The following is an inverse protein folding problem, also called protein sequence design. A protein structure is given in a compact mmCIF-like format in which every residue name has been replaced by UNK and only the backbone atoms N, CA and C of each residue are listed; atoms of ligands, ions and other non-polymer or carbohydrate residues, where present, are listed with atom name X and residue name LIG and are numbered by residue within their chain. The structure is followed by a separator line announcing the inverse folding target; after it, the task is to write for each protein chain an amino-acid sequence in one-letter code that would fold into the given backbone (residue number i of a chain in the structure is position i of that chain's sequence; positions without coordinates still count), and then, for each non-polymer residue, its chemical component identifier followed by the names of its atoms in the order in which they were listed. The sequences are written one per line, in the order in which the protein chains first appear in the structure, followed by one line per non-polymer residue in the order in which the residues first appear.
data_IF_926525714390
#
_entry.id   IF_926525714390
#
_cell.length_a   1.000
_cell.length_b   1.000
_cell.length_c   1.000
_cell.angle_alpha   90.00
_cell.angle_beta   90.00
_cell.angle_gamma   90.00
#
_symmetry.space_group_name_H-M   'P 1'
#
loop_
_entity.id
_entity.type
_entity.pdbx_description
1 polymer ?
#
# COMPACT_ATOMS: atom_id res chain seq x y z
N UNK A 1 9.98 6.84 35.98
CA UNK A 1 10.72 6.27 34.81
C UNK A 1 10.03 5.90 33.56
N UNK A 2 10.62 6.63 33.05
CA UNK A 2 10.25 7.04 31.45
C UNK A 2 10.06 5.68 30.66
N UNK A 3 8.30 5.47 30.81
CA UNK A 3 7.92 4.43 29.84
C UNK A 3 8.44 4.29 28.17
N UNK A 4 8.20 2.82 28.17
CA UNK A 4 9.41 2.34 27.09
C UNK A 4 7.49 2.02 26.07
N UNK A 5 7.84 2.41 24.78
CA UNK A 5 7.10 1.38 23.86
C UNK A 5 7.70 0.88 23.03
N UNK A 6 7.84 -0.40 22.83
CA UNK A 6 8.25 -1.39 22.02
C UNK A 6 7.75 -1.56 20.64
N UNK A 7 7.97 -1.04 19.79
CA UNK A 7 7.41 -1.33 18.37
C UNK A 7 7.68 -2.65 17.47
N UNK A 8 6.77 -3.30 16.95
CA UNK A 8 7.02 -4.64 16.33
C UNK A 8 6.34 -4.59 14.95
N UNK A 9 7.45 -5.17 14.29
CA UNK A 9 7.55 -5.05 12.88
C UNK A 9 7.51 -6.59 11.93
N UNK A 10 7.26 -7.27 11.13
CA UNK A 10 7.46 -8.14 10.24
C UNK A 10 9.38 -7.58 9.89
N UNK A 11 9.56 -9.32 9.38
CA UNK A 11 10.64 -9.40 8.48
C UNK A 11 11.43 -8.61 8.22
N UNK A 12 12.39 -8.23 7.80
CA UNK A 12 12.61 -6.88 6.70
C UNK A 12 12.64 -8.17 5.37
N UNK A 13 11.36 -7.91 4.16
CA UNK A 13 11.48 -8.69 3.63
C UNK A 13 10.69 -7.52 1.83
N UNK A 14 12.05 -8.11 0.71
CA UNK A 14 11.58 -7.48 -0.55
C UNK A 14 10.00 -8.00 -1.03
N UNK A 15 9.35 -8.64 -0.26
CA UNK A 15 7.88 -9.37 -0.84
C UNK A 15 7.00 -8.17 -0.42
N UNK A 16 7.20 -7.76 0.62
CA UNK A 16 6.43 -6.60 1.65
C UNK A 16 6.60 -5.11 1.38
N UNK A 17 6.99 -4.50 0.81
CA UNK A 17 8.27 -3.41 0.50
C UNK A 17 7.20 -2.62 1.57
N UNK A 18 5.84 -2.25 1.00
CA UNK A 18 5.33 -1.47 1.68
C UNK A 18 5.17 -1.49 3.70
N UNK A 19 4.97 -2.70 3.80
CA UNK A 19 4.87 -3.02 5.22
C UNK A 19 6.33 -2.72 6.26
N UNK A 20 7.65 -2.96 5.35
CA UNK A 20 8.79 -2.10 5.68
C UNK A 20 8.88 -0.80 5.81
N UNK A 21 8.01 0.01 4.69
CA UNK A 21 8.44 0.96 4.47
C UNK A 21 7.57 2.00 5.61
N UNK A 22 6.50 1.17 5.95
CA UNK A 22 5.27 2.01 6.98
C UNK A 22 5.98 1.92 8.27
N UNK A 23 6.49 0.45 8.68
CA UNK A 23 7.41 0.59 9.93
C UNK A 23 8.35 1.31 9.98
N UNK A 24 9.15 1.79 9.29
CA UNK A 24 10.60 2.50 9.16
C UNK A 24 10.04 3.93 9.45
N UNK A 25 9.02 4.76 9.06
CA UNK A 25 9.05 5.68 8.70
C UNK A 25 7.87 6.72 9.67
N UNK A 26 7.24 5.29 10.10
CA UNK A 26 6.30 5.53 11.38
C UNK A 26 7.43 6.00 12.54
N UNK A 27 8.12 4.42 12.83
CA UNK A 27 9.44 4.64 13.83
C UNK A 27 10.40 6.28 13.42
N UNK A 28 10.30 6.55 13.18
CA UNK A 28 11.64 7.65 12.58
C UNK A 28 10.63 8.82 12.81
N UNK A 29 9.30 8.89 12.65
CA UNK A 29 8.85 9.94 12.40
C UNK A 29 7.92 10.07 14.44
N UNK A 30 7.84 9.10 14.71
CA UNK A 30 7.02 9.28 16.13
C UNK A 30 8.78 9.44 17.03
N UNK A 31 9.72 8.62 16.44
CA UNK A 31 10.75 9.28 17.34
C UNK A 31 11.35 11.00 17.03
N UNK A 32 10.68 11.18 15.80
CA UNK A 32 11.09 13.29 16.03
C UNK A 32 9.91 13.74 16.88
N UNK A 33 8.41 13.12 17.03
CA UNK A 33 8.16 13.70 17.28
C UNK A 33 8.09 13.50 19.07
N UNK A 34 8.36 12.37 19.31
CA UNK A 34 8.52 12.04 20.55
C UNK A 34 9.06 12.46 21.55
N UNK A 35 8.81 13.14 22.94
CA UNK A 35 9.45 14.11 23.68
C UNK A 35 9.81 13.45 25.16
N UNK A 36 8.63 11.93 25.20
CA UNK A 36 8.43 11.54 26.84
C UNK A 36 8.76 10.07 26.87
N UNK A 37 8.62 9.63 25.55
CA UNK A 37 8.75 7.67 25.79
C UNK A 37 10.21 7.49 25.53
N UNK A 38 10.23 6.44 25.55
CA UNK A 38 11.36 5.46 25.07
C UNK A 38 10.97 4.39 24.07
N UNK A 39 11.64 4.81 23.00
CA UNK A 39 11.08 4.08 21.52
C UNK A 39 11.64 3.24 20.90
N UNK A 40 11.64 2.24 20.71
CA UNK A 40 12.45 0.78 20.06
C UNK A 40 11.49 0.30 19.25
N UNK A 41 11.91 0.12 17.70
CA UNK A 41 11.78 -0.88 16.75
C UNK A 41 12.33 -2.27 16.83
N UNK A 42 11.73 -3.29 16.76
CA UNK A 42 12.07 -4.97 16.88
C UNK A 42 11.49 -5.54 15.50
N UNK A 43 12.63 -5.67 14.44
CA UNK A 43 12.34 -6.71 13.38
C UNK A 43 12.64 -7.72 13.75
N UNK A 44 12.16 -9.21 13.64
CA UNK A 44 12.74 -10.84 13.39
C UNK A 44 13.76 -10.54 12.57
N UNK A 45 14.80 -11.32 12.79
CA UNK A 45 16.08 -11.82 11.47
C UNK A 45 14.94 -13.09 10.74
N UNK A 46 15.02 -13.19 9.85
CA UNK A 46 14.68 -14.76 9.46
C UNK A 46 15.91 -15.29 9.68
N UNK A 47 16.08 -16.44 10.71
CA UNK A 47 16.80 -16.92 10.85
C UNK A 47 16.97 -18.74 10.00
N UNK A 48 18.18 -18.77 9.15
CA UNK A 48 17.34 -19.70 8.05
C UNK A 48 18.18 -21.00 8.98
N UNK A 49 17.18 -21.92 9.27
CA UNK A 49 17.63 -23.66 9.94
C UNK A 49 17.78 -24.16 8.66
N UNK A 50 16.10 -24.71 7.90
CA UNK A 50 16.52 -25.80 6.85
C UNK A 50 17.24 -25.09 5.55
N UNK A 51 16.82 -24.10 5.44
CA UNK A 51 17.21 -23.61 3.99
C UNK A 51 18.57 -23.27 4.37
N UNK A 52 19.59 -23.23 5.20
CA UNK A 52 20.76 -23.96 4.82
C UNK A 52 21.33 -25.04 4.62
N UNK A 53 20.48 -25.85 5.05
CA UNK A 53 20.93 -27.93 4.35
C UNK A 53 20.73 -28.12 3.04
N UNK A 54 19.56 -26.98 2.44
CA UNK A 54 18.86 -27.31 0.94
C UNK A 54 18.08 -26.44 0.75
N UNK A 55 18.87 -25.87 -0.68
CA UNK A 55 18.05 -25.12 -1.01
C UNK A 55 16.77 -25.19 -1.97
N UNK A 56 15.71 -25.26 -1.24
CA UNK A 56 14.33 -25.62 -1.56
C UNK A 56 13.49 -24.63 -1.06
N UNK A 57 12.50 -24.33 -1.81
CA UNK A 57 11.30 -23.10 -1.48
C UNK A 57 10.88 -23.69 -0.26
N UNK A 58 10.38 -24.98 -0.11
CA UNK A 58 9.83 -25.56 0.46
C UNK A 58 10.51 -25.21 2.20
N UNK A 59 12.17 -25.41 1.97
CA UNK A 59 12.95 -24.99 3.33
C UNK A 59 12.67 -23.80 3.88
N UNK A 60 13.12 -22.61 3.04
CA UNK A 60 12.55 -21.27 3.33
C UNK A 60 11.10 -20.55 3.81
N UNK A 61 10.05 -21.59 3.41
CA UNK A 61 8.73 -21.64 3.96
C UNK A 61 8.66 -22.23 5.25
N UNK A 62 9.32 -23.56 5.52
CA UNK A 62 9.41 -23.86 6.74
C UNK A 62 9.77 -22.74 8.19
N UNK A 63 10.93 -22.02 7.37
CA UNK A 63 11.87 -21.59 7.86
C UNK A 63 10.97 -20.09 8.61
N UNK A 64 10.38 -19.54 7.51
CA UNK A 64 9.85 -18.80 7.35
C UNK A 64 8.70 -18.70 8.52
N UNK A 65 7.77 -19.55 8.63
CA UNK A 65 6.65 -20.28 9.62
C UNK A 65 7.30 -20.21 10.95
N UNK A 66 8.68 -21.21 11.13
CA UNK A 66 8.75 -21.23 11.68
C UNK A 66 9.28 -19.91 12.62
N UNK A 67 9.97 -18.99 12.18
CA UNK A 67 10.54 -17.98 12.77
C UNK A 67 9.06 -17.03 12.47
N UNK A 68 7.91 -17.45 12.41
CA UNK A 68 6.77 -16.07 12.37
C UNK A 68 6.00 -16.58 13.61
N UNK A 69 5.95 -17.68 13.98
CA UNK A 69 4.57 -18.96 14.72
C UNK A 69 5.34 -19.17 15.83
N UNK A 70 6.53 -19.56 15.87
CA UNK A 70 7.49 -19.66 17.04
C UNK A 70 8.74 -18.81 17.74
N UNK A 71 9.80 -18.63 16.90
CA UNK A 71 10.80 -17.98 17.38
C UNK A 71 10.47 -16.35 17.74
N UNK A 72 9.93 -15.53 16.69
CA UNK A 72 9.32 -14.42 17.26
C UNK A 72 8.37 -14.58 18.46
N UNK A 73 6.95 -14.72 18.79
CA UNK A 73 6.26 -14.90 19.92
C UNK A 73 7.47 -15.12 20.79
N UNK A 74 8.27 -16.36 20.87
CA UNK A 74 8.75 -16.83 22.06
C UNK A 74 10.10 -15.98 22.67
N UNK A 75 10.46 -14.84 21.20
CA UNK A 75 11.54 -13.87 21.76
C UNK A 75 10.81 -12.39 22.49
N UNK A 76 9.52 -12.25 22.62
CA UNK A 76 8.50 -11.47 23.29
C UNK A 76 7.99 -11.55 24.68
N UNK A 77 8.01 -13.20 24.93
CA UNK A 77 7.38 -13.61 26.36
C UNK A 77 8.99 -12.69 27.56
N UNK A 78 7.76 -12.66 28.53
CA UNK A 78 8.45 -11.70 29.74
C UNK A 78 9.23 -10.57 29.21
N UNK A 79 8.86 -10.01 27.93
CA UNK A 79 9.22 -8.41 27.52
C UNK A 79 8.23 -7.84 28.78
N UNK A 80 9.32 -6.77 29.02
CA UNK A 80 8.54 -5.67 29.76
C UNK A 80 8.47 -4.06 28.96
N UNK A 81 7.57 -3.73 28.78
CA UNK A 81 7.52 -2.64 28.12
C UNK A 81 5.82 -1.95 28.98
N UNK A 82 6.00 -1.12 28.67
CA UNK A 82 4.73 0.29 28.86
C UNK A 82 3.69 0.00 27.95
N UNK A 83 4.22 0.08 26.81
CA UNK A 83 2.94 -0.54 25.85
C UNK A 83 4.05 -1.60 24.64
N UNK A 84 3.26 -1.96 23.38
CA UNK A 84 3.46 -2.93 22.65
C UNK A 84 2.80 -2.05 21.06
N UNK A 85 3.55 -2.03 20.43
CA UNK A 85 2.93 -1.79 18.87
C UNK A 85 2.91 -2.93 17.80
N UNK A 86 2.09 -3.67 17.66
CA UNK A 86 2.60 -4.15 16.45
C UNK A 86 2.11 -3.91 15.28
N UNK A 87 2.63 -3.25 14.52
CA UNK A 87 2.61 -2.42 13.36
C UNK A 87 1.93 -2.59 11.92
N UNK A 88 2.14 -4.45 12.04
CA UNK A 88 1.12 -4.92 10.62
C UNK A 88 0.21 -6.07 11.42
N UNK A 89 -1.17 -6.46 11.48
CA UNK A 89 -2.39 -6.93 11.77
C UNK A 89 -1.68 -8.30 11.11
N UNK A 90 -0.86 -8.79 10.26
CA UNK A 90 -0.33 -9.63 9.69
C UNK A 90 0.03 -11.00 10.66
N UNK A 91 0.67 -9.73 12.13
CA UNK A 91 0.99 -10.53 12.82
C UNK A 91 0.62 -10.11 14.23
N UNK A 92 -0.67 -10.24 14.15
CA UNK A 92 -1.75 -9.91 15.47
C UNK A 92 -1.78 -11.06 16.30
N UNK A 93 -1.01 -12.68 15.74
CA UNK A 93 -0.59 -13.11 16.97
C UNK A 93 0.58 -13.07 17.96
N UNK A 94 0.78 -12.21 17.62
CA UNK A 94 2.17 -11.53 18.57
C UNK A 94 1.23 -11.64 19.79
N UNK A 95 0.41 -11.05 19.95
CA UNK A 95 -0.76 -10.68 21.32
C UNK A 95 -0.60 -11.55 22.16
N UNK A 96 -0.68 -13.08 21.78
CA UNK A 96 -0.66 -13.92 22.90
C UNK A 96 0.54 -14.56 23.63
N UNK A 97 1.39 -13.74 23.58
CA UNK A 97 2.50 -13.44 23.83
C UNK A 97 3.23 -11.95 24.42
N UNK A 98 2.26 -10.65 24.78
CA UNK A 98 1.64 -9.56 25.21
C UNK A 98 0.75 -9.66 25.93
N UNK A 99 0.55 -8.17 26.98
CA UNK A 99 -0.04 -7.50 27.39
C UNK A 99 -1.06 -7.12 26.59
N UNK A 100 -2.45 -7.56 26.52
CA UNK A 100 -3.46 -7.53 25.37
C UNK A 100 -3.66 -6.05 25.84
N UNK A 101 -4.32 -5.33 27.37
CA UNK A 101 -4.01 -3.93 27.09
C UNK A 101 -3.34 -2.91 26.96
N UNK A 102 -1.84 -3.16 27.41
CA UNK A 102 -1.25 -2.12 26.59
C UNK A 102 -0.89 -2.83 25.31
N UNK A 103 -1.29 -3.36 24.40
CA UNK A 103 -1.29 -3.80 22.97
C UNK A 103 -2.06 -2.89 21.80
N UNK A 104 -0.66 -2.01 21.11
CA UNK A 104 -1.96 -1.64 20.18
C UNK A 104 -1.39 -2.56 18.42
N UNK A 105 -2.67 -2.47 17.63
CA UNK A 105 -2.00 -2.96 16.19
C UNK A 105 -2.49 -2.09 15.43
N UNK A 106 -1.91 -2.61 14.19
CA UNK A 106 -2.07 -1.49 13.18
C UNK A 106 -2.73 -2.53 11.78
N UNK A 107 -3.63 -2.48 11.49
CA UNK A 107 -4.59 -2.61 10.62
C UNK A 107 -4.26 -1.90 9.34
N UNK A 108 -3.56 -3.15 8.12
CA UNK A 108 -3.49 -2.12 6.76
C UNK A 108 -4.87 -2.63 5.89
N UNK A 109 -5.30 -3.88 6.06
CA UNK A 109 -6.12 -4.11 4.79
C UNK A 109 -6.74 -5.30 5.65
N UNK A 110 -7.84 -5.97 5.17
CA UNK A 110 -8.54 -6.79 5.41
C UNK A 110 -9.33 -7.65 3.98
N UNK A 111 -7.84 -7.80 3.05
CA UNK A 111 -8.71 -7.99 1.66
C UNK A 111 -8.80 -9.45 1.99
N UNK A 112 -8.01 -10.53 2.68
CA UNK A 112 -8.40 -11.50 2.21
C UNK A 112 -9.44 -12.37 3.31
N UNK A 113 -9.98 -11.47 4.23
CA UNK A 113 -11.69 -11.65 4.78
C UNK A 113 -12.33 -11.73 3.99
N UNK A 114 -12.46 -9.79 3.29
CA UNK A 114 -12.93 -9.67 1.72
C UNK A 114 -13.50 -10.60 0.88
N UNK A 115 -12.48 -11.16 0.37
CA UNK A 115 -12.56 -12.11 -0.37
C UNK A 115 -12.67 -13.78 -0.52
N UNK A 116 -13.09 -14.17 0.82
CA UNK A 116 -13.75 -14.77 1.53
C UNK A 116 -15.14 -15.12 2.11
N UNK A 117 -15.55 -13.72 2.57
CA UNK A 117 -17.10 -13.43 2.42
C UNK A 117 -17.36 -12.86 1.07
N UNK A 118 -17.01 -13.76 -0.07
CA UNK A 118 -17.23 -13.26 -1.25
C UNK A 118 -17.73 -11.76 -1.78
N UNK A 119 -17.21 -10.88 -0.75
CA UNK A 119 -17.54 -9.21 -0.87
C UNK A 119 -16.79 -8.75 -2.05
N UNK A 120 -15.02 -9.40 -2.26
CA UNK A 120 -14.85 -8.86 -3.77
C UNK A 120 -14.78 -9.95 -4.20
N UNK A 121 -14.01 -9.76 -5.64
CA UNK A 121 -14.37 -10.69 -6.61
C UNK A 121 -12.76 -12.01 -6.70
N UNK A 122 -12.15 -11.98 -5.82
CA UNK A 122 -11.23 -12.63 -5.72
C UNK A 122 -11.09 -14.05 -4.78
N UNK A 123 -10.43 -15.35 -5.45
CA UNK A 123 -9.93 -16.51 -5.01
C UNK A 123 -9.16 -16.37 -4.12
N UNK A 124 -9.27 -16.88 -2.98
CA UNK A 124 -8.48 -17.08 -2.30
C UNK A 124 -8.26 -18.56 -1.68
N UNK A 125 -7.58 -19.04 -1.55
CA UNK A 125 -7.63 -20.23 -0.62
C UNK A 125 -7.93 -21.13 0.70
N UNK A 126 -8.65 -21.81 1.23
CA UNK A 126 -9.71 -21.96 2.08
C UNK A 126 -8.55 -21.75 3.49
N UNK A 127 -7.07 -22.13 3.15
CA UNK A 127 -6.38 -22.02 4.26
C UNK A 127 -5.67 -20.74 4.92
N UNK A 128 -5.37 -19.74 3.61
CA UNK A 128 -5.18 -18.34 3.72
C UNK A 128 -6.93 -17.71 4.37
N UNK A 129 -7.71 -17.74 4.25
CA UNK A 129 -9.02 -17.29 4.60
C UNK A 129 -9.26 -17.63 6.06
N UNK A 130 -8.73 -18.93 6.53
CA UNK A 130 -8.87 -19.45 7.98
C UNK A 130 -7.98 -18.80 8.88
N UNK A 131 -6.37 -18.71 8.37
CA UNK A 131 -5.47 -18.48 9.09
C UNK A 131 -5.91 -16.34 9.12
N UNK A 132 -6.60 -16.30 8.28
CA UNK A 132 -6.46 -14.92 8.49
C UNK A 132 -7.70 -14.26 9.26
N UNK A 133 -8.83 -15.26 9.45
CA UNK A 133 -10.18 -14.98 10.56
C UNK A 133 -9.62 -15.67 11.81
N UNK A 134 -8.60 -16.12 11.73
CA UNK A 134 -7.97 -15.87 13.16
C UNK A 134 -7.21 -15.45 13.59
N UNK A 135 -6.66 -14.20 12.91
CA UNK A 135 -5.96 -13.29 13.40
C UNK A 135 -6.76 -11.93 13.48
N UNK A 136 -7.86 -12.29 12.79
CA UNK A 136 -8.94 -11.32 13.36
C UNK A 136 -9.25 -11.60 14.57
N UNK A 137 -9.81 -12.50 15.01
CA UNK A 137 -10.10 -12.61 16.46
C UNK A 137 -9.02 -12.33 17.26
N UNK A 138 -7.66 -12.40 17.21
CA UNK A 138 -6.43 -12.47 17.87
C UNK A 138 -6.44 -10.63 17.48
N UNK A 139 -6.49 -10.21 16.76
CA UNK A 139 -6.73 -8.49 16.82
C UNK A 139 -7.51 -7.75 17.77
N UNK A 140 -9.04 -8.41 17.42
CA UNK A 140 -9.72 -7.88 18.38
C UNK A 140 -9.63 -8.26 19.82
N UNK A 141 -8.46 -8.91 20.80
CA UNK A 141 -7.94 -8.84 21.94
C UNK A 141 -7.39 -7.41 22.45
N UNK A 142 -6.57 -6.66 21.34
CA UNK A 142 -5.62 -5.55 21.09
C UNK A 142 -6.61 -4.42 22.45
N UNK A 143 -5.93 -3.79 23.06
CA UNK A 143 -6.74 -2.45 23.25
C UNK A 143 -6.81 -1.48 22.40
N UNK A 144 -5.90 -1.30 21.29
CA UNK A 144 -6.18 -0.06 20.47
C UNK A 144 -6.16 -0.90 19.10
N UNK A 145 -6.88 -0.83 18.16
CA UNK A 145 -6.76 -1.05 16.87
C UNK A 145 -6.98 -0.02 16.00
N UNK A 146 -5.38 0.33 15.17
CA UNK A 146 -5.21 1.89 14.40
C UNK A 146 -6.02 0.87 13.08
N UNK A 147 -6.66 1.70 12.79
CA UNK A 147 -7.16 1.41 11.06
C UNK A 147 -6.63 2.74 10.04
N UNK A 148 -5.93 2.29 9.02
CA UNK A 148 -4.97 3.18 8.18
C UNK A 148 -5.85 4.59 7.39
N UNK A 149 -7.30 4.13 7.49
CA UNK A 149 -8.58 4.53 6.41
C UNK A 149 -9.75 4.68 7.09
N UNK A 150 -10.89 5.09 6.90
CA UNK A 150 -11.95 5.05 7.24
C UNK A 150 -12.84 4.13 6.90
N UNK A 151 -12.52 3.35 5.76
CA UNK A 151 -12.67 2.33 4.68
C UNK A 151 -12.18 1.28 5.84
N UNK A 152 -10.99 1.18 5.96
CA UNK A 152 -10.53 -0.03 6.63
C UNK A 152 -11.24 -0.07 8.57
N UNK A 153 -11.71 0.99 8.85
CA UNK A 153 -12.19 1.09 10.12
C UNK A 153 -13.81 0.60 9.68
N UNK A 154 -14.52 0.91 8.71
CA UNK A 154 -15.88 0.45 8.58
C UNK A 154 -15.95 -0.82 7.95
N UNK A 155 -15.40 -1.22 7.78
CA UNK A 155 -14.78 -2.70 6.79
C UNK A 155 -14.59 -3.74 8.32
N UNK A 156 -13.46 -3.18 9.38
CA UNK A 156 -13.58 -3.62 10.41
C UNK A 156 -14.62 -4.17 11.50
N UNK A 157 -15.32 -2.65 11.41
CA UNK A 157 -16.51 -3.19 12.19
C UNK A 157 -17.35 -3.71 11.89
N UNK A 158 -18.00 -3.98 10.23
CA UNK A 158 -18.75 -5.06 9.67
C UNK A 158 -18.58 -5.78 9.76
N UNK A 159 -16.94 -6.80 9.46
CA UNK A 159 -16.78 -8.06 9.64
C UNK A 159 -15.53 -8.44 10.53
N UNK A 160 -15.70 -7.87 11.70
CA UNK A 160 -14.79 -8.44 12.94
C UNK A 160 -15.34 -8.37 14.02
N UNK A 161 -14.90 -8.50 15.08
CA UNK A 161 -15.19 -8.53 16.36
C UNK A 161 -15.04 -7.55 17.07
N UNK A 162 -14.24 -6.59 16.61
CA UNK A 162 -12.99 -5.19 16.89
C UNK A 162 -14.07 -4.36 17.38
N UNK A 163 -14.24 -4.13 18.58
CA UNK A 163 -15.15 -3.28 19.76
C UNK A 163 -14.77 -1.73 18.27
N UNK A 164 -15.69 -0.97 17.87
CA UNK A 164 -16.07 0.31 17.40
C UNK A 164 -15.08 1.40 18.15
N UNK A 165 -15.14 1.64 19.66
CA UNK A 165 -14.61 2.11 20.50
C UNK A 165 -13.02 2.08 20.71
N UNK A 166 -12.83 1.07 20.11
CA UNK A 166 -11.33 0.23 20.47
C UNK A 166 -10.50 0.86 18.61
N UNK A 167 -11.14 1.06 17.70
CA UNK A 167 -10.74 1.49 15.98
C UNK A 167 -10.25 3.17 16.32
N UNK A 168 -9.28 3.29 16.22
CA UNK A 168 -9.01 4.55 15.96
C UNK A 168 -7.78 4.55 14.29
N UNK A 169 -8.87 5.82 13.36
CA UNK A 169 -8.14 6.12 12.17
C UNK A 169 -6.86 6.81 12.48
N UNK A 170 -6.00 6.29 11.83
CA UNK A 170 -4.40 6.78 11.61
C UNK A 170 -4.08 6.88 10.41
N UNK A 171 -4.42 7.60 9.10
CA UNK A 171 -4.02 7.65 7.57
C UNK A 171 -2.49 7.97 7.73
N UNK A 172 -1.90 6.66 6.82
CA UNK A 172 -0.74 7.39 6.62
C UNK A 172 0.08 8.35 5.90
N UNK A 173 1.48 8.87 6.59
CA UNK A 173 2.14 9.87 5.99
C UNK A 173 2.68 9.43 4.55
N UNK A 174 3.16 10.39 3.63
CA UNK A 174 3.86 10.72 2.68
C UNK A 174 5.43 10.87 2.66
N UNK A 175 6.46 9.81 2.27
CA UNK A 175 7.77 10.24 2.17
C UNK A 175 7.39 11.68 1.51
N UNK A 176 8.58 12.41 1.81
CA UNK A 176 8.87 13.90 1.26
C UNK A 176 9.73 13.81 0.11
N UNK A 177 10.31 12.68 -0.22
CA UNK A 177 10.97 12.01 -1.46
C UNK A 177 10.35 12.15 -2.44
N UNK A 178 8.54 12.10 -2.52
CA UNK A 178 7.84 11.99 -3.61
C UNK A 178 7.85 13.34 -3.23
N UNK A 179 8.09 14.44 -4.38
CA UNK A 179 7.68 15.67 -5.08
C UNK A 179 8.25 15.46 -6.07
N UNK A 180 7.70 16.73 -7.39
CA UNK A 180 7.78 16.84 -7.97
C UNK A 180 9.62 17.38 -9.09
N UNK A 181 9.52 16.20 -10.16
CA UNK A 181 11.56 16.28 -10.31
C UNK A 181 11.23 16.74 -12.03
N UNK A 182 11.60 17.62 -11.89
CA UNK A 182 11.11 18.69 -13.37
C UNK A 182 12.55 17.78 -14.07
N UNK A 183 13.38 17.71 -13.93
CA UNK A 183 14.51 17.15 -14.82
C UNK A 183 14.00 15.49 -14.95
N UNK A 184 13.03 14.78 -14.74
CA UNK A 184 13.02 13.29 -14.52
C UNK A 184 12.65 12.89 -16.02
N UNK A 185 11.37 14.09 -16.39
CA UNK A 185 10.70 13.77 -17.79
C UNK A 185 11.79 12.92 -18.69
N UNK A 186 12.71 14.07 -19.12
CA UNK A 186 13.52 13.57 -20.11
C UNK A 186 14.29 12.58 -19.63
N UNK A 187 14.83 12.13 -18.42
CA UNK A 187 16.07 10.89 -18.63
C UNK A 187 15.20 9.60 -18.05
N UNK A 188 13.93 9.33 -17.53
CA UNK A 188 12.94 8.31 -17.39
C UNK A 188 12.65 7.98 -18.79
N UNK A 189 12.35 8.64 -19.30
CA UNK A 189 11.49 8.17 -20.75
C UNK A 189 12.58 8.06 -21.42
N UNK A 190 13.66 8.35 -21.81
CA UNK A 190 14.61 8.07 -22.46
C UNK A 190 15.08 6.63 -22.00
N UNK A 191 14.88 6.06 -20.76
CA UNK A 191 15.34 4.68 -20.19
C UNK A 191 14.42 3.99 -20.51
N UNK A 192 12.99 4.12 -20.70
CA UNK A 192 11.91 3.58 -21.71
C UNK A 192 11.96 3.62 -23.31
N UNK A 193 13.12 4.02 -23.63
CA UNK A 193 12.97 4.10 -24.96
C UNK A 193 11.48 5.09 -25.86
N UNK A 194 11.30 6.03 -25.17
CA UNK A 194 9.84 6.81 -24.79
C UNK A 194 10.71 8.59 -25.46
N UNK A 195 10.10 9.09 -26.70
CA UNK A 195 10.21 10.65 -26.46
C UNK A 195 9.56 11.34 -25.56
N UNK A 196 9.95 12.90 -25.37
CA UNK A 196 9.03 13.57 -25.07
C UNK A 196 8.04 13.73 -25.24
N UNK A 197 7.43 13.81 -26.42
CA UNK A 197 6.00 14.10 -26.92
C UNK A 197 5.01 12.85 -26.22
N UNK A 198 5.74 11.68 -26.43
CA UNK A 198 4.95 10.36 -26.07
C UNK A 198 3.76 10.73 -24.73
N UNK A 199 2.69 10.24 -24.98
CA UNK A 199 1.87 10.38 -24.37
C UNK A 199 1.82 9.18 -22.98
N UNK A 200 2.42 9.59 -21.80
CA UNK A 200 2.78 8.31 -21.08
C UNK A 200 1.72 8.10 -19.50
N UNK A 201 1.16 7.02 -19.73
CA UNK A 201 -0.16 6.67 -18.92
C UNK A 201 0.94 5.39 -18.03
N UNK A 202 0.74 5.64 -16.44
CA UNK A 202 1.07 5.15 -15.69
C UNK A 202 0.80 4.26 -14.91
N UNK A 203 1.23 3.02 -14.31
CA UNK A 203 0.62 2.12 -14.11
C UNK A 203 1.84 1.56 -12.36
N UNK A 204 1.14 1.97 -11.43
CA UNK A 204 2.29 1.23 -10.19
C UNK A 204 1.73 0.53 -9.80
N UNK A 205 1.91 -0.91 -9.88
CA UNK A 205 1.13 -1.74 -8.78
C UNK A 205 2.28 -3.55 -8.56
N UNK A 206 2.09 -3.98 -7.00
CA UNK A 206 2.99 -4.94 -7.21
C UNK A 206 1.65 -6.09 -7.51
N UNK A 207 2.35 -7.53 -7.28
CA UNK A 207 1.28 -8.28 -7.93
C UNK A 207 0.22 -9.09 -7.07
N UNK A 208 -1.49 -8.90 -7.68
CA UNK A 208 -2.44 -8.93 -7.06
C UNK A 208 -3.38 -8.45 -8.11
N UNK A 209 -4.28 -9.54 -8.18
CA UNK A 209 -5.63 -9.51 -9.15
C UNK A 209 -6.61 -8.76 -8.68
N UNK A 210 -6.32 -8.24 -7.42
CA UNK A 210 -7.46 -7.03 -7.13
C UNK A 210 -6.90 -5.90 -7.25
N UNK A 211 -6.22 -5.60 -8.28
CA UNK A 211 -4.96 -4.31 -8.50
C UNK A 211 -5.24 -4.30 -10.11
N UNK A 212 -6.43 -5.06 -10.76
CA UNK A 212 -7.73 -5.13 -11.69
C UNK A 212 -7.14 -4.50 -12.94
N UNK A 213 -5.60 -5.17 -13.45
CA UNK A 213 -5.05 -5.04 -14.68
C UNK A 213 -6.14 -5.29 -16.06
N UNK A 214 -6.60 -6.19 -15.92
CA UNK A 214 -7.28 -6.32 -17.19
C UNK A 214 -8.45 -5.36 -17.75
N UNK A 215 -8.77 -4.59 -16.38
CA UNK A 215 -9.94 -3.35 -16.69
C UNK A 215 -8.70 -2.19 -17.27
N UNK A 216 -7.68 -2.23 -17.08
CA UNK A 216 -6.88 -1.12 -17.43
C UNK A 216 -6.81 -1.41 -18.83
N UNK A 217 -6.04 -2.70 -19.34
CA UNK A 217 -5.50 -3.40 -20.80
C UNK A 217 -6.71 -2.72 -21.84
N UNK A 218 -7.96 -3.30 -21.19
CA UNK A 218 -9.20 -3.17 -21.89
C UNK A 218 -9.51 -1.29 -22.41
N UNK A 219 -9.09 -0.89 -21.20
CA UNK A 219 -9.15 0.99 -21.29
C UNK A 219 -8.40 1.29 -22.08
N UNK A 220 -6.59 1.40 -21.55
CA UNK A 220 -5.91 1.37 -23.04
C UNK A 220 -5.77 1.10 -23.59
N UNK A 221 -6.12 -0.22 -24.36
CA UNK A 221 -6.53 -0.77 -26.10
C UNK A 221 -7.82 0.38 -26.50
N UNK A 222 -8.90 0.93 -25.96
CA UNK A 222 -9.88 1.79 -26.46
C UNK A 222 -9.24 3.43 -26.44
N UNK A 223 -8.14 3.81 -25.24
CA UNK A 223 -7.66 4.98 -25.59
C UNK A 223 -6.95 5.11 -26.83
N UNK A 224 -5.82 3.72 -26.92
CA UNK A 224 -5.33 3.69 -28.09
C UNK A 224 -5.59 4.26 -29.37
N UNK A 225 -6.79 3.64 -29.65
CA UNK A 225 -7.72 4.15 -30.72
C UNK A 225 -7.68 5.60 -31.07
N UNK A 226 -7.47 6.57 -29.39
CA UNK A 226 -8.00 7.86 -29.74
C UNK A 226 -7.09 8.95 -29.79
N UNK A 227 -5.49 8.05 -29.44
CA UNK A 227 -4.41 8.34 -29.04
C UNK A 227 -3.61 8.32 -29.42
N UNK A 228 -3.29 8.00 -30.80
CA UNK A 228 -2.04 7.92 -31.58
C UNK A 228 -0.52 7.86 -30.02
N UNK A 229 0.28 6.59 -30.12
CA UNK A 229 1.14 6.80 -29.78
C UNK A 229 1.17 6.70 -28.30
N UNK A 230 -0.10 7.00 -27.64
CA UNK A 230 0.20 6.52 -26.12
C UNK A 230 1.00 5.43 -25.82
N UNK A 231 1.50 5.57 -24.75
CA UNK A 231 2.40 4.79 -24.13
C UNK A 231 1.87 4.21 -22.47
N UNK A 232 1.92 2.55 -22.01
CA UNK A 232 1.76 2.21 -20.72
C UNK A 232 2.78 1.85 -20.36
N UNK A 233 3.28 2.61 -19.53
CA UNK A 233 4.26 2.11 -18.58
C UNK A 233 4.11 1.67 -17.08
N UNK A 234 4.41 0.36 -17.16
CA UNK A 234 4.17 -0.24 -16.22
C UNK A 234 5.32 -0.44 -15.20
N UNK A 235 5.24 -0.38 -13.88
CA UNK A 235 5.96 -0.33 -12.48
C UNK A 235 5.76 -1.61 -11.52
N UNK A 236 6.64 -1.81 -11.58
CA UNK A 236 6.48 -3.29 -10.07
C UNK A 236 6.36 -4.47 -11.01
N UNK A 237 4.84 -5.28 -10.29
CA UNK A 237 4.99 -6.71 -11.05
C UNK A 237 5.16 -6.96 -12.45
N UNK A 238 5.16 -7.83 -13.16
CA UNK A 238 5.20 -8.33 -14.41
C UNK A 238 3.82 -8.54 -14.85
N UNK A 239 3.36 -8.48 -15.78
CA UNK A 239 1.48 -9.27 -16.51
C UNK A 239 1.61 -10.72 -16.19
N UNK A 240 0.55 -11.00 -15.43
CA UNK A 240 0.45 -12.45 -15.75
C UNK A 240 0.07 -12.83 -16.21
N UNK A 241 0.46 -14.53 -16.79
CA UNK A 241 0.59 -14.85 -18.11
C UNK A 241 -1.05 -14.41 -19.41
N UNK A 242 -1.98 -14.71 -18.29
CA UNK A 242 -3.60 -14.32 -18.83
C UNK A 242 -3.45 -12.82 -19.02
N UNK A 243 -3.21 -11.87 -18.66
CA UNK A 243 -2.68 -10.29 -18.44
C UNK A 243 -2.16 -9.91 -19.74
N UNK A 244 -0.80 -10.87 -19.88
CA UNK A 244 -0.15 -11.28 -21.14
C UNK A 244 -1.09 -11.20 -22.85
N UNK A 245 -1.36 -12.24 -22.07
CA UNK A 245 -2.25 -13.04 -23.62
C UNK A 245 -3.60 -11.72 -24.01
N UNK A 246 -4.19 -11.26 -22.78
CA UNK A 246 -4.90 -10.15 -22.78
C UNK A 246 -4.22 -8.65 -23.85
N UNK A 247 -3.32 -8.51 -23.42
CA UNK A 247 -2.99 -7.37 -24.34
C UNK A 247 -2.21 -7.34 -25.60
N UNK A 248 -2.13 -9.01 -26.34
CA UNK A 248 -1.53 -9.62 -27.10
C UNK A 248 -3.03 -9.54 -28.11
N UNK A 249 -4.62 -9.70 -27.60
CA UNK A 249 -5.57 -10.10 -28.46
C UNK A 249 -6.12 -8.75 -28.67
N UNK A 250 -5.89 -7.72 -27.55
CA UNK A 250 -5.97 -6.02 -28.11
C UNK A 250 -4.92 -5.42 -28.82
N UNK A 251 -4.01 -6.17 -29.35
CA UNK A 251 -3.17 -5.65 -30.28
C UNK A 251 -2.29 -4.12 -29.29
N UNK A 252 -1.92 -4.67 -28.26
CA UNK A 252 -1.29 -3.30 -27.87
C UNK A 252 -0.01 -3.79 -26.81
N UNK A 253 0.32 -4.52 -26.70
CA UNK A 253 1.57 -5.21 -26.87
C UNK A 253 2.96 -4.69 -26.51
N UNK A 254 3.34 -3.98 -27.95
CA UNK A 254 4.08 -3.46 -28.44
C UNK A 254 4.34 -1.62 -27.47
N UNK A 255 2.83 -1.30 -27.04
CA UNK A 255 2.37 0.10 -26.49
C UNK A 255 2.80 -0.35 -25.49
N UNK A 256 3.19 -1.49 -24.83
CA UNK A 256 3.18 -1.60 -23.16
C UNK A 256 5.18 -1.68 -22.63
N UNK A 257 5.51 -1.12 -21.65
CA UNK A 257 6.86 -0.95 -20.84
C UNK A 257 7.07 -1.19 -20.03
N UNK A 258 7.58 -2.53 -19.67
CA UNK A 258 7.40 -2.98 -18.40
C UNK A 258 9.24 -2.87 -17.82
N UNK A 259 8.78 -1.85 -16.67
CA UNK A 259 10.16 -1.36 -15.72
C UNK A 259 10.32 -2.25 -14.65
N UNK A 260 9.65 -3.31 -14.20
CA UNK A 260 10.05 -4.01 -13.25
C UNK A 260 9.74 -2.90 -11.91
N UNK A 261 10.46 -4.16 -10.70
CA UNK A 261 10.57 -3.44 -9.86
C UNK A 261 11.42 -2.39 -9.16
N UNK A 262 10.61 -1.46 -8.55
CA UNK A 262 11.48 -0.03 -8.23
C UNK A 262 11.24 0.08 -6.72
N UNK A 263 12.55 -0.19 -5.87
CA UNK A 263 12.45 -0.47 -4.48
C UNK A 263 12.98 1.06 -3.77
N UNK A 264 13.81 1.82 -4.73
CA UNK A 264 14.03 3.13 -4.63
C UNK A 264 13.35 4.54 -4.76
N UNK A 265 12.71 4.96 -3.69
CA UNK A 265 11.51 5.92 -3.73
C UNK A 265 12.21 7.30 -4.32
N UNK A 266 13.09 7.60 -4.78
CA UNK A 266 13.83 8.41 -5.33
C UNK A 266 13.16 8.43 -7.17
N UNK A 267 13.60 6.99 -7.08
CA UNK A 267 13.67 6.37 -8.85
C UNK A 267 12.34 5.81 -9.05
N UNK A 268 11.64 5.86 -8.12
CA UNK A 268 9.92 5.76 -8.22
C UNK A 268 9.19 7.48 -8.41
N UNK A 269 9.23 8.25 -7.58
CA UNK A 269 9.02 9.74 -7.47
C UNK A 269 9.80 10.67 -9.10
N UNK A 270 10.80 9.98 -9.48
CA UNK A 270 10.92 9.98 -10.81
C UNK A 270 10.33 9.72 -11.56
N UNK A 271 9.79 8.60 -11.89
CA UNK A 271 8.65 7.75 -12.87
C UNK A 271 6.90 8.70 -12.52
N UNK A 272 6.91 8.77 -11.67
CA UNK A 272 5.92 9.62 -11.34
C UNK A 272 5.69 11.01 -12.22
N UNK A 273 6.93 11.24 -11.44
CA UNK A 273 7.10 12.82 -12.89
C UNK A 273 7.41 13.00 -13.63
N UNK A 274 8.09 11.71 -14.22
CA UNK A 274 7.74 11.61 -16.20
C UNK A 274 6.77 11.05 -16.74
N UNK A 275 5.50 10.37 -15.81
CA UNK A 275 4.37 10.16 -16.33
C UNK A 275 3.30 11.96 -16.59
N UNK A 276 2.39 11.14 -17.84
CA UNK A 276 1.70 12.40 -17.88
C UNK A 276 0.11 12.24 -17.17
N UNK A 277 -0.42 11.11 -16.91
CA UNK A 277 -1.25 10.23 -15.74
C UNK A 277 -0.98 9.47 -15.13
N UNK A 278 -1.51 9.00 -13.87
CA UNK A 278 -1.57 7.83 -12.92
C UNK A 278 -2.98 7.09 -13.47
N UNK A 279 -2.82 5.57 -13.47
CA UNK A 279 -4.41 4.82 -13.87
C UNK A 279 -4.14 4.15 -12.60
N UNK A 280 -4.94 3.74 -11.72
CA UNK A 280 -5.09 3.23 -10.55
C UNK A 280 -6.04 2.68 -10.31
N UNK A 281 -6.59 1.52 -10.87
CA UNK A 281 -8.17 0.60 -11.65
C UNK A 281 -8.11 -0.24 -10.14
N UNK A 282 -7.43 -0.29 -8.80
CA UNK A 282 -7.94 -1.57 -8.22
C UNK A 282 -9.08 -1.54 -7.25
N UNK A 283 -9.29 -2.79 -7.19
CA UNK A 283 -10.83 -3.55 -7.04
C UNK A 283 -11.04 -2.84 -5.56
N UNK A 284 -10.01 -2.92 -4.73
CA UNK A 284 -9.87 -3.00 -3.57
C UNK A 284 -8.36 -2.55 -3.07
N UNK A 285 -8.42 -1.46 -1.91
CA UNK A 285 -7.49 -1.27 -1.04
C UNK A 285 -7.61 -0.88 0.61
N UNK A 286 -6.41 -0.52 1.09
CA UNK A 286 -6.33 -0.23 2.27
C UNK A 286 -6.54 1.29 2.72
N UNK A 287 -5.65 1.99 1.37
CA UNK A 287 -5.36 3.32 1.47
C UNK A 287 -5.04 3.81 0.19
N UNK A 288 -3.73 3.32 -0.11
CA UNK A 288 -3.94 3.90 -1.53
C UNK A 288 -2.74 4.67 -1.69
N UNK A 289 -1.11 4.48 -1.48
CA UNK A 289 0.09 4.86 -1.28
C UNK A 289 -0.01 5.56 -3.15
N UNK A 290 -0.38 5.31 -4.00
CA UNK A 290 0.70 5.38 -5.86
C UNK A 290 -0.46 6.22 -5.88
N UNK A 291 -1.67 6.48 -5.95
CA UNK A 291 -2.27 7.59 -6.01
C UNK A 291 -1.72 8.77 -5.38
N UNK A 292 -1.15 8.64 -3.91
CA UNK A 292 -1.25 9.57 -2.99
C UNK A 292 0.47 10.18 -3.76
N UNK A 293 0.93 9.55 -3.94
CA UNK A 293 2.63 9.48 -4.32
C UNK A 293 3.00 10.36 -5.81
N UNK A 294 1.92 9.85 -6.83
CA UNK A 294 1.88 10.13 -8.59
C UNK A 294 1.18 11.92 -7.72
N UNK A 295 0.64 12.59 -7.29
CA UNK A 295 -0.53 13.85 -6.74
C UNK A 295 0.89 14.58 -6.12
N UNK A 296 1.79 14.15 -5.24
CA UNK A 296 2.43 14.49 -5.00
C UNK A 296 3.85 15.15 -5.71
N UNK A 297 4.10 14.24 -6.78
CA UNK A 297 4.97 13.92 -7.70
C UNK A 297 4.57 15.27 -8.84
N UNK A 298 2.83 15.73 -8.90
CA UNK A 298 2.19 16.87 -9.78
C UNK A 298 1.73 16.20 -11.29
N UNK A 299 1.78 14.55 -10.92
CA UNK A 299 1.16 13.95 -11.75
C UNK A 299 -0.34 13.54 -11.67
N UNK A 300 -1.11 14.17 -12.64
CA UNK A 300 -2.73 14.19 -12.28
C UNK A 300 -3.27 12.26 -12.33
N UNK A 301 -4.07 11.86 -11.67
CA UNK A 301 -4.55 10.50 -11.12
C UNK A 301 -5.81 10.18 -11.62
N UNK A 302 -6.31 9.02 -12.26
CA UNK A 302 -7.51 8.35 -12.79
C UNK A 302 -7.32 7.17 -12.00
N UNK A 303 -8.81 6.98 -11.20
CA UNK A 303 -8.43 5.92 -10.07
C UNK A 303 -9.52 5.33 -10.04
N UNK A 304 -9.77 4.37 -9.35
CA UNK A 304 -11.07 3.81 -8.82
C UNK A 304 -12.17 4.12 -7.93
N UNK A 305 -13.50 4.49 -8.24
CA UNK A 305 -13.98 5.07 -6.81
C UNK A 305 -14.35 4.14 -6.18
N UNK A 306 -13.89 3.58 -4.99
CA UNK A 306 -13.91 2.80 -3.64
C UNK A 306 -13.55 4.06 -2.45
N UNK A 307 -13.85 3.08 -1.12
CA UNK A 307 -13.81 3.83 -0.40
C UNK A 307 -12.53 4.14 0.34
N UNK A 308 -11.21 3.30 0.28
CA UNK A 308 -10.14 3.97 0.73
C UNK A 308 -9.64 5.14 -0.59
N UNK A 309 -9.80 4.97 -1.48
CA UNK A 309 -9.42 5.60 -2.72
C UNK A 309 -9.80 6.76 -2.62
N UNK A 310 -11.36 6.85 -2.45
CA UNK A 310 -11.79 8.50 -2.52
C UNK A 310 -11.77 8.69 -1.23
N UNK A 311 -11.16 8.54 -0.33
CA UNK A 311 -10.56 9.33 0.62
C UNK A 311 -9.27 10.07 0.36
N UNK A 312 -8.37 9.02 -0.25
CA UNK A 312 -7.03 9.77 -0.43
C UNK A 312 -7.03 10.67 -1.47
N UNK A 313 -8.06 10.51 -2.72
CA UNK A 313 -7.83 11.10 -3.73
C UNK A 313 -9.00 12.09 -3.78
N UNK A 314 -9.84 12.22 -3.19
CA UNK A 314 -11.00 13.26 -3.11
C UNK A 314 -10.94 13.94 -4.09
N UNK A 315 -11.50 15.12 -4.46
CA UNK A 315 -11.82 15.50 -5.08
C UNK A 315 -10.33 16.26 -6.56
N UNK A 316 -8.94 15.94 -5.84
CA UNK A 316 -7.70 16.29 -6.32
C UNK A 316 -7.59 15.10 -7.63
N UNK A 317 -8.49 13.78 -7.69
CA UNK A 317 -7.85 13.22 -9.38
C UNK A 317 -9.58 13.12 -9.76
N UNK A 318 -9.62 11.75 -10.82
CA UNK A 318 -10.70 11.01 -11.12
C UNK A 318 -11.04 9.89 -10.78
N UNK A 319 -12.12 10.21 -10.45
CA UNK A 319 -12.20 8.55 -9.76
C UNK A 319 -13.90 8.02 -10.75
N UNK A 320 -13.71 7.05 -11.18
CA UNK A 320 -14.25 6.46 -11.79
C UNK A 320 -14.37 4.89 -11.54
N UNK A 321 -15.27 4.42 -12.06
CA UNK A 321 -16.15 2.41 -11.81
C UNK A 321 -14.85 1.54 -12.15
N UNK A 322 -14.31 0.63 -11.50
CA UNK A 322 -13.50 -0.14 -11.82
C UNK A 322 -13.96 -1.33 -12.19
N UNK A 323 -15.57 -1.12 -12.88
CA UNK A 323 -15.83 -2.00 -14.02
C UNK A 323 -16.37 -1.52 -15.30
N UNK A 324 -15.94 -0.37 -15.06
CA UNK A 324 -15.76 0.67 -16.88
C UNK A 324 -14.75 0.81 -17.30
N UNK A 325 -14.17 0.02 -18.14
CA UNK A 325 -12.90 0.23 -19.16
C UNK A 325 -13.29 1.53 -19.75
N UNK A 326 -14.16 2.15 -20.48
CA UNK A 326 -14.66 2.95 -21.33
C UNK A 326 -14.59 4.45 -20.22
N UNK A 327 -15.16 4.15 -19.24
CA UNK A 327 -15.45 5.50 -18.67
C UNK A 327 -13.61 6.07 -18.05
N UNK A 328 -13.45 4.79 -17.45
CA UNK A 328 -11.82 4.78 -16.90
C UNK A 328 -10.60 5.44 -18.65
N UNK A 329 -11.32 4.84 -19.59
CA UNK A 329 -10.11 5.46 -20.87
C UNK A 329 -10.88 6.56 -21.44
N UNK A 330 -11.98 7.47 -21.14
CA UNK A 330 -12.55 8.89 -21.68
C UNK A 330 -11.58 9.84 -20.05
N UNK A 331 -12.08 9.36 -19.49
CA UNK A 331 -11.04 10.24 -18.19
C UNK A 331 -9.64 10.57 -18.22
N UNK A 332 -8.85 9.07 -18.82
CA UNK A 332 -7.37 9.46 -19.20
C UNK A 332 -7.30 10.16 -20.45
N UNK A 333 -7.91 10.11 -21.51
CA UNK A 333 -7.88 10.59 -22.88
C UNK A 333 -7.94 11.85 -22.25
N UNK A 334 -9.22 12.62 -21.70
CA UNK A 334 -9.10 13.87 -21.07
C UNK A 334 -7.73 14.68 -20.29
N UNK A 335 -7.47 13.64 -19.57
CA UNK A 335 -6.47 14.00 -18.58
C UNK A 335 -5.34 14.29 -19.57
N UNK A 336 -5.16 13.70 -20.67
CA UNK A 336 -3.90 13.64 -21.75
C UNK A 336 -4.08 14.81 -22.71
N UNK A 337 -5.10 15.11 -23.05
CA UNK A 337 -5.40 16.22 -24.30
C UNK A 337 -5.79 17.42 -23.84
N UNK A 338 -6.61 17.43 -22.64
CA UNK A 338 -7.13 18.93 -21.95
C UNK A 338 -6.09 19.35 -21.24
N UNK A 339 -4.89 20.05 -21.44
CA UNK A 339 -4.13 21.06 -20.45
C UNK A 339 -4.19 21.63 -19.69
N UNK A 340 -5.66 22.60 -19.32
CA UNK A 340 -5.92 23.35 -18.71
C UNK A 340 -6.50 22.38 -17.25
N UNK A 341 -7.35 21.36 -18.09
CA UNK A 341 -7.86 20.42 -16.79
C UNK A 341 -7.04 19.70 -16.05
N UNK A 342 -5.94 18.86 -16.77
CA UNK A 342 -4.81 18.38 -16.41
C UNK A 342 -4.03 19.48 -15.34
N UNK A 343 -3.62 20.80 -15.66
CA UNK A 343 -3.13 21.44 -14.49
C UNK A 343 -4.05 21.56 -13.54
N UNK A 344 -4.97 21.96 -13.18
CA UNK A 344 -6.25 22.05 -12.09
C UNK A 344 -6.19 20.45 -11.32
N UNK A 345 -6.35 19.74 -12.12
CA UNK A 345 -6.09 18.31 -11.40
C UNK A 345 -4.44 18.07 -10.38
N UNK A 346 -3.57 18.58 -11.62
CA UNK A 346 -2.05 18.45 -10.52
C UNK A 346 -2.19 19.53 -9.46
N UNK A 347 -2.89 20.76 -9.46
CA UNK A 347 -2.64 21.54 -8.73
C UNK A 347 -3.43 21.13 -7.55
N UNK A 348 -4.79 20.90 -7.34
CA UNK A 348 -5.49 20.05 -6.42
C UNK A 348 -4.61 18.72 -5.77
N UNK A 349 -4.23 18.36 -6.87
CA UNK A 349 -3.20 16.71 -6.12
C UNK A 349 -1.66 17.65 -5.58
N UNK A 350 -1.21 18.26 -5.71
CA UNK A 350 -0.30 18.32 -4.73
C UNK A 350 -0.86 19.84 -3.38
N UNK A 351 -1.91 20.10 -3.40
CA UNK A 351 -2.59 20.36 -2.07
C UNK A 351 -3.30 19.61 -1.27
N UNK A 352 -3.48 18.49 -1.69
CA UNK A 352 -4.08 17.20 -1.25
C UNK A 352 -3.67 15.78 -0.45
N UNK A 353 -2.22 16.37 -1.54
CA UNK A 353 -1.28 15.57 -1.04
C UNK A 353 -0.52 16.07 0.61
N UNK A 354 -0.08 17.13 0.41
CA UNK A 354 -0.12 17.67 1.73
C UNK A 354 -0.68 17.39 3.09
N UNK A 355 -1.63 17.44 2.77
CA UNK A 355 -2.34 17.02 4.00
C UNK A 355 -1.81 15.82 5.04
N UNK A 356 -1.51 14.77 4.03
CA UNK A 356 -0.78 13.43 4.90
C UNK A 356 0.73 13.41 4.96
N UNK A 357 0.55 13.93 6.62
CA UNK A 357 2.39 13.93 6.57
C UNK A 357 2.57 12.64 7.71
N UNK A 358 3.68 12.66 8.03
CA UNK A 358 4.02 11.35 8.94
C UNK A 358 3.93 12.25 9.91
N UNK A 359 4.44 13.71 10.61
CA UNK A 359 4.03 14.12 11.52
C UNK A 359 2.76 14.12 11.96
N UNK A 360 1.88 14.15 11.41
CA UNK A 360 -0.13 14.45 11.81
C UNK A 360 -0.10 12.72 12.44
N UNK A 361 0.64 11.62 11.32
CA UNK A 361 0.39 10.34 11.76
C UNK A 361 0.97 9.86 13.23
N UNK A 362 1.92 10.64 12.79
CA UNK A 362 3.05 10.42 14.37
C UNK A 362 2.25 11.22 15.86
N UNK A 363 2.02 11.95 15.57
CA UNK A 363 1.55 12.58 16.95
C UNK A 363 0.01 12.37 17.11
N UNK A 364 -0.62 11.96 16.27
CA UNK A 364 -1.90 10.63 16.49
C UNK A 364 -1.69 9.50 17.40
N UNK A 365 -0.54 8.99 16.93
CA UNK A 365 0.17 7.70 17.33
C UNK A 365 0.54 7.72 18.83
N UNK A 366 1.39 8.89 19.04
CA UNK A 366 1.68 9.33 20.00
C UNK A 366 0.33 9.23 21.03
N UNK A 367 -0.82 10.17 20.88
CA UNK A 367 -1.81 10.28 21.66
C UNK A 367 -2.80 8.66 21.70
N UNK A 368 -2.24 7.80 21.04
CA UNK A 368 -3.03 6.17 21.31
C UNK A 368 -1.64 5.91 22.36
N UNK A 369 -0.95 5.85 22.24
CA UNK A 369 0.50 5.41 23.25
C UNK A 369 0.11 6.03 24.42
N UNK A 370 -0.24 7.15 24.38
CA UNK A 370 -0.74 8.13 25.94
C UNK A 370 -2.12 7.42 26.60
N UNK A 371 -2.87 7.10 26.16
CA UNK A 371 -4.35 6.80 26.03
C UNK A 371 -3.69 5.10 26.44
N UNK A 372 -2.99 4.59 26.33
CA UNK A 372 -2.61 2.96 27.21
C UNK A 372 -1.69 2.68 27.94
N UNK A 373 -0.87 3.78 27.93
CA UNK A 373 -0.17 4.15 29.09
C UNK A 373 -0.35 4.74 30.73
N UNK A 374 -1.66 5.33 30.24
CA UNK A 374 -2.67 5.94 31.32
C UNK A 374 -3.32 4.95 32.32
#
# INVERSE_FOLDING_TARGET
MTSTVLMLGGPVSAEHPSMNRYAQELFHAVGRANTTYEITLEQPTETPYLSRLCDHSHARRIDSAWSRYVAYPRSLRGRAAGAFHILDHGYAQLIRSLDPERTVVTCHDVIPLLASEHVIPLDVPATVARTFKLRMTQLAQARVVIAISAATRATLERYTEVPSDRIVVIPYGLNPTFARLEHARRSRRASAGLDNETKVVLQVATKGRYKNTPALLRAFAQLRSRVAGATLVRIGATLHADEAELAHKLGISSSIRQVGMVCDDRILAEWYSAGDVLVFPSLWEGFGWPPLESMACGTPVVASNIPAISEVVGDAGVLVSPEDPSEMAHAVERALMDPAWSCSLRRKGLERAGHFTWANAATQTLNVYKSVLA
#
